data_IF_688785941015
#
_entry.id   IF_688785941015
#
_cell.length_a   1.000
_cell.length_b   1.000
_cell.length_c   1.000
_cell.angle_alpha   90.00
_cell.angle_beta   90.00
_cell.angle_gamma   90.00
#
_symmetry.space_group_name_H-M   'P 1'
#
loop_
_entity.id
_entity.type
_entity.pdbx_description
1 polymer ?
#
# COMPACT_ATOMS: atom_id res chain seq x y z
N UNK A 1 22.03 -8.61 4.95
CA UNK A 1 22.87 -7.05 3.94
C UNK A 1 21.04 -6.46 4.32
N UNK A 2 20.59 -5.39 4.01
CA UNK A 2 19.32 -4.82 4.29
C UNK A 2 18.64 -5.10 2.58
N UNK A 3 17.43 -5.15 2.88
CA UNK A 3 16.91 -5.36 0.94
C UNK A 3 15.90 -4.13 0.93
N UNK A 4 15.95 -3.63 0.19
CA UNK A 4 14.90 -2.55 -0.46
C UNK A 4 13.51 -3.20 -1.46
N UNK A 5 12.37 -3.15 -0.80
CA UNK A 5 11.19 -4.17 -1.09
C UNK A 5 10.24 -2.63 -1.37
N UNK A 6 9.86 -3.24 -2.99
CA UNK A 6 8.75 -1.91 -3.49
C UNK A 6 7.51 -3.47 -3.53
N UNK A 7 6.68 -2.31 -2.66
CA UNK A 7 5.85 -2.72 -2.54
C UNK A 7 4.32 -2.15 -3.21
N UNK A 8 3.52 -2.10 -4.08
CA UNK A 8 2.66 -1.87 -4.90
C UNK A 8 1.24 -2.36 -5.40
N UNK A 9 -0.10 -1.80 -5.41
CA UNK A 9 -0.99 -2.11 -6.32
C UNK A 9 -1.53 -1.27 -7.31
N UNK A 10 -1.66 -2.07 -8.46
CA UNK A 10 -2.44 -1.39 -9.94
C UNK A 10 -3.60 -2.01 -10.61
N UNK A 11 -4.48 -1.42 -11.34
CA UNK A 11 -4.78 -1.84 -12.15
C UNK A 11 -3.98 -2.88 -13.92
N UNK A 12 -5.12 -3.54 -14.29
CA UNK A 12 -4.47 -4.48 -15.07
C UNK A 12 -4.17 -3.53 -16.37
N UNK A 13 -4.46 -2.43 -16.81
CA UNK A 13 -3.78 -1.41 -17.33
C UNK A 13 -3.04 -0.65 -16.88
N UNK A 14 -2.21 -0.86 -15.88
CA UNK A 14 -0.99 0.13 -15.13
C UNK A 14 -1.37 0.94 -14.87
N UNK A 15 -2.39 1.62 -13.85
CA UNK A 15 -3.01 2.59 -12.86
C UNK A 15 -2.95 2.38 -11.60
N UNK A 16 -2.53 3.53 -10.51
CA UNK A 16 -2.18 3.28 -9.36
C UNK A 16 -3.36 3.81 -8.57
N UNK A 17 -4.02 4.83 -9.46
CA UNK A 17 -5.33 5.62 -9.01
C UNK A 17 -5.78 6.40 -9.88
N UNK A 18 -7.22 6.40 -10.51
CA UNK A 18 -7.87 6.98 -10.84
C UNK A 18 -7.56 8.81 -11.25
N UNK A 19 -7.97 9.35 -11.98
CA UNK A 19 -8.17 10.61 -12.74
C UNK A 19 -8.41 11.54 -11.38
N UNK A 20 -9.11 11.27 -10.76
CA UNK A 20 -9.15 12.24 -9.20
C UNK A 20 -7.86 12.19 -8.39
N UNK A 21 -7.55 10.78 -8.37
CA UNK A 21 -6.36 10.86 -7.25
C UNK A 21 -6.70 9.20 -5.83
N UNK A 22 -8.30 8.79 -6.66
CA UNK A 22 -8.65 7.80 -5.65
C UNK A 22 -8.13 6.01 -5.99
N UNK A 23 -7.80 5.64 -4.82
CA UNK A 23 -7.27 4.44 -4.82
C UNK A 23 -8.81 3.20 -4.25
N UNK A 24 -9.79 4.22 -4.12
CA UNK A 24 -10.91 3.10 -3.78
C UNK A 24 -11.24 1.66 -5.23
N UNK A 25 -10.81 2.26 -6.10
CA UNK A 25 -11.05 0.93 -7.35
C UNK A 25 -10.43 -0.43 -7.01
N UNK A 26 -9.11 0.22 -6.43
CA UNK A 26 -7.94 -0.70 -6.26
C UNK A 26 -8.24 -1.39 -5.05
N UNK A 27 -8.47 -0.90 -4.39
CA UNK A 27 -9.23 -1.49 -2.42
C UNK A 27 -10.34 -0.98 -2.47
N UNK A 28 -11.14 -2.16 -2.92
CA UNK A 28 -12.51 -2.10 -2.36
C UNK A 28 -12.67 -2.31 -0.89
N UNK A 29 -11.94 -3.41 -0.41
CA UNK A 29 -11.43 -3.53 0.89
C UNK A 29 -10.70 -3.60 1.48
N UNK A 30 -10.20 -2.50 2.22
CA UNK A 30 -8.67 -2.14 2.74
C UNK A 30 -8.50 -2.85 3.99
N UNK A 31 -10.02 -2.60 4.34
CA UNK A 31 -9.76 -4.26 6.13
C UNK A 31 -9.51 -5.55 5.30
N UNK A 32 -9.84 -6.12 4.72
CA UNK A 32 -9.13 -7.21 3.86
C UNK A 32 -7.85 -7.38 3.98
N UNK A 33 -7.75 -5.91 2.80
CA UNK A 33 -6.00 -5.92 2.94
C UNK A 33 -5.08 -6.37 3.81
N UNK A 34 -5.46 -5.02 4.85
CA UNK A 34 -4.61 -4.97 6.10
C UNK A 34 -4.71 -6.27 6.88
N UNK A 35 -5.88 -7.21 7.08
CA UNK A 35 -5.85 -7.99 7.71
C UNK A 35 -5.09 -9.65 6.90
N UNK A 36 -4.43 -9.61 6.01
CA UNK A 36 -4.01 -10.09 5.02
C UNK A 36 -2.68 -10.84 5.39
N UNK A 37 -2.88 -12.37 5.19
CA UNK A 37 -1.21 -12.88 5.64
C UNK A 37 -0.05 -11.98 5.03
N UNK A 38 -0.23 -11.99 4.00
CA UNK A 38 0.96 -10.96 2.85
C UNK A 38 1.21 -9.86 3.75
N UNK A 39 0.25 -8.83 3.94
CA UNK A 39 0.26 -7.68 4.30
C UNK A 39 0.81 -7.59 5.56
N UNK A 40 0.30 -8.33 6.43
CA UNK A 40 0.97 -8.83 8.14
C UNK A 40 2.30 -8.96 7.58
N UNK A 41 2.78 -10.11 7.41
CA UNK A 41 4.63 -10.53 6.61
C UNK A 41 4.84 -9.05 6.38
N UNK A 42 4.78 -8.54 5.34
CA UNK A 42 5.38 -7.63 4.79
C UNK A 42 5.44 -6.33 5.59
N UNK A 43 4.97 -5.93 6.85
CA UNK A 43 4.63 -4.74 8.02
C UNK A 43 5.97 -5.58 8.75
N UNK A 44 5.61 -6.74 9.38
CA UNK A 44 6.82 -7.24 10.05
C UNK A 44 8.15 -7.35 9.75
N UNK A 45 8.27 -7.82 8.43
CA UNK A 45 9.53 -7.57 7.56
C UNK A 45 10.48 -6.72 6.78
N UNK A 46 9.32 -5.41 6.89
CA UNK A 46 9.95 -3.82 6.58
C UNK A 46 10.09 -3.09 7.96
N UNK A 47 11.30 -2.61 8.23
CA UNK A 47 11.64 -1.98 9.31
C UNK A 47 11.63 -0.54 8.99
N UNK A 48 11.69 0.14 8.10
CA UNK A 48 11.12 1.49 7.67
C UNK A 48 10.71 1.33 5.92
N UNK A 49 9.91 2.61 6.09
CA UNK A 49 8.84 2.53 5.11
C UNK A 49 9.35 4.09 4.55
N UNK A 50 9.50 4.24 3.09
CA UNK A 50 9.86 5.55 2.50
C UNK A 50 7.95 5.88 1.61
N UNK A 51 7.67 6.75 1.97
CA UNK A 51 6.47 7.60 1.01
C UNK A 51 6.54 9.02 1.01
N UNK A 52 6.15 8.89 -0.19
CA UNK A 52 6.31 10.42 -0.70
C UNK A 52 4.55 11.08 0.33
N UNK A 53 4.37 12.16 0.55
CA UNK A 53 3.44 13.24 1.43
C UNK A 53 2.06 12.58 1.21
N UNK A 54 1.96 13.04 -0.22
CA UNK A 54 0.43 12.31 -0.69
C UNK A 54 0.10 10.82 -0.25
N UNK A 55 1.06 9.95 -0.30
CA UNK A 55 0.82 8.50 -0.19
C UNK A 55 0.55 8.72 1.47
N UNK A 56 1.13 9.31 2.25
CA UNK A 56 1.05 9.17 3.85
C UNK A 56 0.03 9.47 4.32
N UNK A 57 -0.54 10.49 3.41
CA UNK A 57 -2.10 10.39 4.32
C UNK A 57 -3.73 9.69 3.70
N UNK A 58 -3.39 8.62 2.17
CA UNK A 58 -4.19 7.53 1.76
C UNK A 58 -3.70 6.36 3.14
N UNK A 59 -2.00 6.40 3.75
CA UNK A 59 -2.25 4.85 3.66
C UNK A 59 -1.20 4.65 5.24
N UNK A 60 -1.37 6.00 6.29
CA UNK A 60 -1.12 6.27 7.10
C UNK A 60 -2.18 5.08 8.78
N UNK A 61 -3.05 4.79 8.08
CA UNK A 61 -3.92 3.92 9.29
C UNK A 61 -3.44 2.48 8.66
N UNK A 62 -3.11 2.20 7.62
CA UNK A 62 -2.24 0.65 7.23
C UNK A 62 -1.52 0.43 8.11
N UNK A 63 -0.56 1.64 8.39
CA UNK A 63 1.08 1.03 8.70
C UNK A 63 1.22 1.70 10.34
N UNK A 64 0.18 2.31 10.47
CA UNK A 64 0.32 2.27 12.23
C UNK A 64 -1.64 2.31 12.88
#
# INVERSE_FOLDING_TARGET
MPKVILGMTMSLDGFVNDNKGSIEHLFPDLEALQGSKMMKQSIRDTGAVNLCRLLFYHFKHLLL
#
